data_IF_200835991218
#
_entry.id   IF_200835991218
#
_cell.length_a   1.000
_cell.length_b   1.000
_cell.length_c   1.000
_cell.angle_alpha   90.00
_cell.angle_beta   90.00
_cell.angle_gamma   90.00
#
_symmetry.space_group_name_H-M   'P 1'
#
loop_
_entity.id
_entity.type
_entity.pdbx_description
1 polymer ?
#
# COMPACT_ATOMS: atom_id res chain seq x y z
N UNK A 1 20.36 -43.55 23.49
CA UNK A 1 20.07 -43.58 22.29
C UNK A 1 19.69 -42.12 21.71
N UNK A 2 20.65 -41.65 20.72
CA UNK A 2 20.69 -40.31 20.35
C UNK A 2 19.18 -40.33 19.59
N UNK A 3 19.13 -39.15 19.41
CA UNK A 3 17.86 -39.00 19.00
C UNK A 3 18.02 -38.51 17.53
N UNK A 4 17.74 -39.31 16.38
CA UNK A 4 17.88 -38.77 14.74
C UNK A 4 16.49 -37.86 14.67
N UNK A 5 16.98 -36.37 14.98
CA UNK A 5 16.54 -35.62 14.46
C UNK A 5 16.29 -35.56 12.79
N UNK A 6 15.44 -36.41 12.16
CA UNK A 6 15.72 -36.18 10.87
C UNK A 6 14.99 -35.01 10.56
N UNK A 7 15.83 -34.27 9.50
CA UNK A 7 15.89 -33.07 9.75
C UNK A 7 15.02 -33.00 7.85
N UNK A 8 13.57 -32.65 7.83
CA UNK A 8 12.93 -32.83 6.44
C UNK A 8 12.77 -31.54 6.04
N UNK A 9 13.27 -31.05 5.04
CA UNK A 9 13.60 -30.28 4.57
C UNK A 9 12.20 -29.46 3.69
N UNK A 10 11.53 -30.63 3.84
CA UNK A 10 9.80 -30.04 3.66
C UNK A 10 8.81 -29.65 3.96
N UNK A 11 8.89 -29.34 5.14
CA UNK A 11 8.16 -29.16 6.55
C UNK A 11 8.60 -27.26 6.62
N UNK A 12 9.63 -26.91 5.47
CA UNK A 12 9.73 -25.54 5.84
C UNK A 12 8.73 -25.09 4.59
N UNK A 13 8.04 -25.81 3.79
CA UNK A 13 6.98 -25.26 2.68
C UNK A 13 5.78 -25.17 2.79
N UNK A 14 5.20 -25.34 3.55
CA UNK A 14 3.82 -25.37 4.95
C UNK A 14 3.34 -23.92 4.90
N UNK A 15 4.37 -22.81 4.40
CA UNK A 15 4.13 -21.60 4.83
C UNK A 15 4.22 -20.88 3.46
N UNK A 16 4.21 -21.21 2.44
CA UNK A 16 4.08 -20.50 1.28
C UNK A 16 2.68 -20.00 0.97
N UNK A 17 1.85 -19.86 1.86
CA UNK A 17 0.22 -19.81 1.28
C UNK A 17 0.05 -17.96 2.00
N UNK A 18 0.56 -17.68 2.94
CA UNK A 18 0.33 -16.14 3.10
C UNK A 18 1.14 -15.36 2.64
N UNK A 19 1.07 -14.88 0.86
CA UNK A 19 0.70 -14.06 0.39
C UNK A 19 -0.36 -13.30 0.48
N UNK A 20 -1.10 -12.73 1.70
CA UNK A 20 -2.32 -12.16 0.84
C UNK A 20 -1.82 -10.58 0.43
N UNK A 21 -2.51 -10.83 -0.90
CA UNK A 21 -2.70 -9.97 -1.89
C UNK A 21 -2.88 -7.97 -0.77
N UNK A 22 -1.78 -7.70 -0.46
CA UNK A 22 -1.62 -6.25 0.08
C UNK A 22 -2.05 -5.50 -0.84
N UNK A 23 -3.27 -5.52 -1.31
CA UNK A 23 -3.44 -3.90 -2.16
C UNK A 23 -3.26 -3.08 -0.71
N UNK A 24 -1.81 -2.26 -1.32
CA UNK A 24 -1.49 -0.78 -0.58
C UNK A 24 -2.38 0.11 -1.28
N UNK A 25 -3.11 0.84 -0.45
CA UNK A 25 -3.83 2.03 -0.55
C UNK A 25 -2.39 2.87 -1.00
N UNK A 26 -2.60 3.11 -2.10
CA UNK A 26 -1.50 4.28 -2.74
C UNK A 26 -2.19 5.81 -2.56
N UNK A 27 -2.03 6.28 -1.55
CA UNK A 27 -2.76 7.95 -1.59
C UNK A 27 -1.78 8.71 -2.17
N UNK A 28 -2.42 9.81 -3.05
CA UNK A 28 -1.41 10.49 -4.06
C UNK A 28 -2.07 11.99 -3.48
N UNK A 29 -0.99 12.30 -4.06
CA UNK A 29 -0.21 14.04 -3.09
C UNK A 29 0.20 14.76 -4.44
N UNK A 30 -0.14 16.38 -4.57
CA UNK A 30 0.56 17.32 -5.01
C UNK A 30 1.61 18.21 -4.43
N UNK A 31 2.98 18.04 -4.64
CA UNK A 31 3.79 19.46 -3.97
C UNK A 31 3.84 20.51 -4.61
N UNK A 32 3.64 21.39 -4.25
CA UNK A 32 3.78 23.03 -4.58
C UNK A 32 5.19 23.17 -4.47
N UNK A 33 5.95 23.13 -5.70
CA UNK A 33 7.63 23.42 -4.98
C UNK A 33 7.77 24.97 -4.61
N UNK A 34 7.07 26.02 -5.19
CA UNK A 34 6.72 27.31 -4.88
C UNK A 34 6.95 27.39 -3.10
N UNK A 35 5.76 27.04 -2.70
CA UNK A 35 5.36 27.12 -1.37
C UNK A 35 5.59 25.85 -0.25
N UNK A 36 6.27 24.64 -1.12
CA UNK A 36 6.24 23.61 -0.41
C UNK A 36 5.20 22.98 0.29
N UNK A 37 4.34 23.07 0.08
CA UNK A 37 3.27 22.41 0.29
C UNK A 37 3.01 21.16 -0.29
N UNK A 38 2.12 20.46 0.54
CA UNK A 38 1.58 18.68 -0.20
C UNK A 38 -0.10 19.00 0.40
N UNK A 39 -0.51 18.42 -0.54
CA UNK A 39 -2.06 18.36 -0.75
C UNK A 39 -2.40 17.05 -1.12
N UNK A 40 -3.44 16.34 -0.71
CA UNK A 40 -4.06 15.43 -1.28
C UNK A 40 -4.76 15.38 -2.81
N UNK A 41 -4.71 14.89 -3.60
CA UNK A 41 -5.38 14.91 -5.11
C UNK A 41 -6.77 14.86 -5.11
N UNK A 42 -7.35 14.21 -4.23
CA UNK A 42 -8.84 14.41 -3.99
C UNK A 42 -9.01 15.76 -3.26
N UNK A 43 -8.68 16.08 -2.55
CA UNK A 43 -9.02 17.77 -2.23
C UNK A 43 -9.11 18.81 -3.41
N UNK A 44 -8.21 18.39 -4.07
CA UNK A 44 -7.80 19.34 -4.84
C UNK A 44 -8.88 19.16 -6.78
N UNK A 45 -9.20 17.94 -6.80
CA UNK A 45 -10.14 17.21 -7.38
C UNK A 45 -11.62 17.69 -6.82
N UNK A 46 -12.08 17.31 -5.98
CA UNK A 46 -12.84 17.81 -5.20
C UNK A 46 -13.37 19.57 -5.30
N UNK A 47 -12.19 20.41 -4.88
CA UNK A 47 -12.30 22.25 -5.36
C UNK A 47 -12.98 22.48 -6.77
N UNK A 48 -11.74 21.64 -7.85
CA UNK A 48 -11.82 22.32 -9.13
C UNK A 48 -13.50 21.48 -9.74
N UNK A 49 -13.73 20.22 -8.82
CA UNK A 49 -15.53 20.50 -9.72
C UNK A 49 -16.53 21.00 -8.85
N UNK A 50 -16.51 21.48 -7.54
CA UNK A 50 -16.86 22.63 -7.12
C UNK A 50 -17.24 23.54 -7.57
N UNK A 51 -16.37 24.49 -8.32
CA UNK A 51 -16.50 25.44 -8.83
C UNK A 51 -16.73 25.35 -10.21
N UNK A 52 -16.94 24.19 -10.80
CA UNK A 52 -17.86 24.28 -12.38
C UNK A 52 -19.13 24.09 -11.88
N UNK A 53 -19.80 23.68 -10.90
CA UNK A 53 -21.06 23.31 -10.82
C UNK A 53 -21.86 24.76 -10.09
N UNK A 54 -21.29 25.41 -9.78
CA UNK A 54 -21.30 27.21 -9.43
C UNK A 54 -21.39 28.05 -11.26
N UNK A 55 -21.18 27.69 -12.07
CA UNK A 55 -21.23 28.45 -13.14
C UNK A 55 -22.07 27.72 -14.20
#
# INVERSE_FOLDING_TARGET
MEKNNSYNPFRLLSDAHLTEDMSCCTDTYLLDRSTMKVEPCEVIANAEQAKEEEK
#
